data_IF_931116915079
#
_entry.id   IF_931116915079
#
_cell.length_a   1.000
_cell.length_b   1.000
_cell.length_c   1.000
_cell.angle_alpha   90.00
_cell.angle_beta   90.00
_cell.angle_gamma   90.00
#
_symmetry.space_group_name_H-M   'P 1'
#
loop_
_entity.id
_entity.type
_entity.pdbx_description
1 polymer ?
#
# COMPACT_ATOMS: atom_id res chain seq x y z
N UNK A 1 18.41 -9.50 -9.64
CA UNK A 1 17.66 -8.86 -10.55
C UNK A 1 16.27 -8.28 -9.96
N UNK A 2 16.35 -6.94 -10.03
CA UNK A 2 15.17 -6.19 -9.56
C UNK A 2 13.73 -6.19 -9.93
N UNK A 3 12.64 -6.35 -9.53
CA UNK A 3 11.40 -6.64 -9.39
C UNK A 3 10.88 -5.16 -9.56
N UNK A 4 9.64 -5.14 -10.62
CA UNK A 4 8.47 -4.20 -10.66
C UNK A 4 7.82 -4.06 -9.49
N UNK A 5 7.82 -3.23 -8.87
CA UNK A 5 6.62 -3.10 -7.43
C UNK A 5 5.63 -2.16 -8.51
N UNK A 6 4.25 -2.64 -8.36
CA UNK A 6 3.25 -1.46 -8.61
C UNK A 6 3.25 -1.46 -6.72
N UNK A 7 2.49 0.31 -6.97
CA UNK A 7 2.06 0.75 -5.40
C UNK A 7 0.61 1.25 -6.10
N UNK A 8 -0.29 0.91 -5.02
CA UNK A 8 -1.79 1.39 -5.10
C UNK A 8 -2.01 2.16 -4.36
N UNK A 9 -2.70 2.76 -4.63
CA UNK A 9 -3.21 4.16 -4.33
C UNK A 9 -4.83 4.35 -4.49
N UNK A 10 -6.15 3.95 -3.95
CA UNK A 10 -7.62 4.75 -3.71
C UNK A 10 -7.01 6.25 -3.55
N UNK A 11 -8.02 7.15 -3.96
CA UNK A 11 -7.63 8.61 -3.53
C UNK A 11 -9.33 9.53 -3.79
N UNK A 12 -9.19 10.19 -2.91
CA UNK A 12 -11.12 11.26 -2.80
C UNK A 12 -10.89 12.27 -2.00
N UNK A 13 -11.08 13.25 -2.70
CA UNK A 13 -10.78 14.74 -1.80
C UNK A 13 -9.85 14.70 -1.09
N UNK A 14 -8.42 14.24 -1.93
CA UNK A 14 -7.06 14.24 -1.34
C UNK A 14 -6.03 15.78 -1.97
N UNK A 15 -6.66 16.70 -2.17
CA UNK A 15 -6.04 17.61 -3.01
C UNK A 15 -4.93 18.64 -1.74
N UNK A 16 -4.81 18.28 -0.37
CA UNK A 16 -3.77 19.09 0.52
C UNK A 16 -2.66 18.22 0.65
N UNK A 17 -3.09 16.72 0.51
CA UNK A 17 -1.84 15.29 0.40
C UNK A 17 -1.61 14.76 -0.21
N UNK A 18 -2.10 14.50 -1.68
CA UNK A 18 -1.66 13.64 -2.40
C UNK A 18 0.09 13.96 -3.22
N UNK A 19 0.25 15.16 -3.43
CA UNK A 19 0.94 16.24 -3.74
C UNK A 19 2.33 14.98 -2.64
N UNK A 20 2.79 15.03 -1.22
CA UNK A 20 3.18 14.55 -0.71
C UNK A 20 3.41 13.29 -0.56
N UNK A 21 2.29 12.32 -0.95
CA UNK A 21 2.22 11.22 -0.98
C UNK A 21 3.16 10.81 -1.99
N UNK A 22 3.06 11.61 -3.28
CA UNK A 22 3.68 11.12 -4.53
C UNK A 22 4.81 11.64 -4.47
N UNK A 23 5.48 12.81 -3.59
CA UNK A 23 6.85 13.06 -3.40
C UNK A 23 7.36 12.38 -2.74
N UNK A 24 6.70 11.60 -1.62
CA UNK A 24 6.92 10.40 -0.51
C UNK A 24 7.82 9.09 -1.32
N UNK A 25 7.14 8.77 -2.60
CA UNK A 25 6.91 7.78 -3.53
C UNK A 25 8.22 7.92 -4.30
N UNK A 26 8.21 8.90 -5.07
CA UNK A 26 8.89 9.73 -5.79
C UNK A 26 10.43 9.60 -5.21
N UNK A 27 10.92 10.09 -3.75
CA UNK A 27 11.91 9.85 -3.58
C UNK A 27 12.37 8.51 -3.46
N UNK A 28 11.49 7.42 -3.30
CA UNK A 28 12.54 5.91 -2.87
C UNK A 28 13.52 5.86 -3.45
N UNK A 29 14.43 4.88 -2.99
CA UNK A 29 15.43 4.92 -3.60
C UNK A 29 15.80 3.43 -4.84
N UNK A 30 14.71 2.61 -4.14
CA UNK A 30 14.17 1.37 -5.24
C UNK A 30 13.51 2.32 -6.01
N UNK A 31 14.16 2.46 -7.35
CA UNK A 31 13.73 3.09 -8.71
C UNK A 31 12.88 1.83 -9.90
N UNK A 32 12.30 0.76 -9.99
CA UNK A 32 11.32 0.27 -10.65
C UNK A 32 10.10 0.04 -9.75
N UNK A 33 9.21 0.85 -10.05
CA UNK A 33 8.09 1.20 -9.12
C UNK A 33 7.30 1.65 -10.52
N UNK A 34 6.11 1.32 -10.72
CA UNK A 34 4.78 2.20 -11.07
C UNK A 34 3.60 2.50 -10.16
N UNK A 35 3.26 3.51 -10.01
CA UNK A 35 2.34 4.03 -9.11
C UNK A 35 0.63 4.17 -9.36
N UNK A 36 0.24 3.66 -9.20
CA UNK A 36 -1.52 3.38 -10.26
C UNK A 36 -2.48 3.77 -8.89
N UNK A 37 -2.88 4.92 -9.30
CA UNK A 37 -4.08 5.90 -8.50
C UNK A 37 -5.48 5.91 -9.23
N UNK A 38 -6.19 5.36 -8.34
CA UNK A 38 -7.77 5.57 -8.89
C UNK A 38 -8.33 6.48 -8.00
N UNK A 39 -8.50 7.35 -8.84
CA UNK A 39 -9.75 8.78 -8.13
C UNK A 39 -10.91 8.54 -8.41
N UNK A 40 -11.73 8.13 -6.84
CA UNK A 40 -13.10 7.79 -6.68
C UNK A 40 -13.93 9.09 -6.85
N UNK A 41 -13.96 9.67 -8.08
CA UNK A 41 -14.91 11.12 -8.44
C UNK A 41 -14.31 12.22 -7.40
N UNK A 42 -13.45 12.50 -6.96
CA UNK A 42 -12.92 13.73 -6.10
C UNK A 42 -13.85 15.03 -6.49
N UNK A 43 -14.15 15.67 -6.04
CA UNK A 43 -14.81 16.96 -6.01
C UNK A 43 -14.12 18.08 -5.80
N UNK A 44 -12.79 17.84 -5.27
CA UNK A 44 -11.87 18.96 -5.38
C UNK A 44 -10.73 18.98 -6.19
N UNK A 45 -9.39 19.49 -6.21
CA UNK A 45 -8.63 19.77 -7.12
C UNK A 45 -7.60 18.26 -7.55
N UNK A 46 -8.15 17.31 -6.85
CA UNK A 46 -7.30 15.97 -6.59
C UNK A 46 -6.85 15.46 -7.95
N UNK A 47 -7.70 15.07 -8.86
CA UNK A 47 -8.20 14.98 -10.13
C UNK A 47 -7.22 15.38 -11.22
N UNK A 48 -6.88 17.13 -10.29
CA UNK A 48 -6.30 17.98 -11.86
C UNK A 48 -4.52 17.66 -11.10
N UNK A 49 -4.47 17.88 -10.35
CA UNK A 49 -2.94 18.02 -9.88
C UNK A 49 -2.85 16.44 -10.16
N UNK A 50 -3.58 15.35 -10.33
CA UNK A 50 -2.99 13.99 -10.29
C UNK A 50 -2.88 13.77 -12.09
N UNK A 51 -3.31 14.62 -12.67
CA UNK A 51 -3.08 14.66 -14.21
C UNK A 51 -2.20 15.33 -14.91
N UNK A 52 -1.99 16.16 -13.39
CA UNK A 52 -0.57 16.99 -14.02
C UNK A 52 0.57 16.04 -13.51
N UNK A 53 0.63 15.37 -12.77
CA UNK A 53 1.88 14.42 -12.40
C UNK A 53 1.86 13.15 -13.58
N UNK A 54 1.03 12.81 -14.03
CA UNK A 54 0.90 11.95 -15.11
C UNK A 54 1.96 12.65 -16.45
N UNK A 55 1.27 14.03 -17.02
CA UNK A 55 2.21 14.00 -18.12
C UNK A 55 3.76 14.45 -17.67
N UNK A 56 4.26 14.47 -16.05
CA UNK A 56 5.90 14.68 -15.84
C UNK A 56 6.15 13.39 -15.19
N UNK A 57 5.69 12.39 -14.92
CA UNK A 57 6.15 10.78 -14.95
C UNK A 57 5.18 10.06 -15.52
N UNK A 58 5.83 9.33 -16.59
CA UNK A 58 5.38 7.89 -16.63
C UNK A 58 5.17 6.82 -16.01
N UNK A 59 6.06 6.78 -15.08
CA UNK A 59 5.71 5.29 -13.87
C UNK A 59 4.39 5.88 -13.33
N UNK A 60 3.40 7.18 -13.39
CA UNK A 60 2.57 7.20 -12.87
C UNK A 60 0.91 6.99 -13.47
N UNK A 61 0.50 6.15 -13.44
CA UNK A 61 -1.16 5.63 -13.99
C UNK A 61 -1.91 6.20 -13.08
N UNK A 62 -3.01 7.09 -13.71
CA UNK A 62 -4.46 7.36 -13.02
C UNK A 62 -5.45 6.84 -13.88
N UNK A 63 -6.18 6.58 -12.99
CA UNK A 63 -7.91 5.89 -13.25
C UNK A 63 -8.80 6.97 -12.45
N UNK A 64 -10.16 7.01 -12.69
CA UNK A 64 -10.98 7.79 -12.36
C UNK A 64 -12.26 6.74 -12.45
N UNK A 65 -13.12 6.68 -11.42
CA UNK A 65 -14.47 6.12 -11.29
C UNK A 65 -15.11 6.52 -12.00
N UNK A 66 -16.62 6.08 -12.29
CA UNK A 66 -17.66 6.88 -12.82
C UNK A 66 -18.46 7.28 -11.73
N UNK A 67 -18.55 7.01 -10.66
CA UNK A 67 -19.01 6.96 -9.36
C UNK A 67 -18.16 7.02 -8.15
N UNK A 68 -18.34 7.55 -7.11
CA UNK A 68 -17.76 7.60 -5.36
C UNK A 68 -18.21 5.82 -5.33
N UNK A 69 -17.50 5.29 -5.15
CA UNK A 69 -17.14 3.54 -5.40
C UNK A 69 -16.33 2.85 -3.66
N UNK A 70 -16.24 4.07 -3.13
CA UNK A 70 -15.50 3.86 -1.93
C UNK A 70 -13.99 3.13 -2.07
N UNK A 71 -13.40 2.80 -1.05
CA UNK A 71 -11.62 2.64 -1.55
C UNK A 71 -11.51 1.37 -1.55
N UNK A 72 -12.20 0.33 -1.30
CA UNK A 72 -11.98 -0.94 -2.07
C UNK A 72 -12.22 -1.25 -3.54
N UNK A 73 -13.37 -0.34 -4.06
CA UNK A 73 -13.43 -0.58 -5.35
C UNK A 73 -12.14 0.33 -6.44
N UNK A 74 -11.82 1.71 -5.83
CA UNK A 74 -10.64 1.96 -6.57
C UNK A 74 -9.56 0.85 -5.74
N UNK A 75 -9.11 0.18 -4.80
CA UNK A 75 -8.16 -0.33 -5.38
C UNK A 75 -8.12 -1.33 -5.44
N UNK A 76 -9.28 -1.99 -6.31
CA UNK A 76 -9.27 -3.15 -7.05
C UNK A 76 -9.13 -2.65 -8.85
N UNK A 77 -9.81 -1.45 -8.83
CA UNK A 77 -9.48 -1.03 -9.92
C UNK A 77 -8.11 -0.66 -10.63
N UNK A 78 -7.25 -0.07 -9.50
CA UNK A 78 -5.66 0.17 -9.86
C UNK A 78 -5.46 -1.66 -9.62
N UNK A 79 -5.65 -2.81 -8.45
CA UNK A 79 -4.50 -3.95 -8.80
C UNK A 79 -5.41 -4.51 -10.11
N UNK A 80 -5.93 -4.57 -10.72
CA UNK A 80 -6.44 -5.07 -11.92
C UNK A 80 -5.69 -4.75 -13.39
N UNK A 81 -4.54 -3.58 -12.98
CA UNK A 81 -4.04 -2.93 -13.82
C UNK A 81 -2.64 -3.39 -13.35
N UNK A 82 -1.54 -3.63 -11.95
CA UNK A 82 -0.61 -4.27 -11.87
C UNK A 82 0.22 -5.04 -12.46
N UNK A 83 1.20 -4.47 -12.65
CA UNK A 83 1.63 -5.17 -13.36
C UNK A 83 3.47 -5.61 -12.61
N UNK A 84 3.81 -5.23 -11.55
CA UNK A 84 4.27 -5.79 -10.57
C UNK A 84 4.35 -6.99 -9.97
N UNK A 85 5.51 -7.75 -9.86
CA UNK A 85 5.67 -8.86 -8.75
C UNK A 85 5.32 -8.28 -7.74
N UNK A 86 5.82 -7.31 -7.03
CA UNK A 86 5.44 -6.87 -6.11
C UNK A 86 4.49 -5.67 -5.48
N UNK A 87 3.39 -6.03 -4.71
CA UNK A 87 2.41 -5.09 -4.77
C UNK A 87 2.49 -4.24 -3.33
N UNK A 88 2.71 -2.97 -3.32
CA UNK A 88 2.95 -2.33 -2.06
C UNK A 88 1.12 -1.31 -1.91
N UNK A 89 1.34 -0.78 -0.75
CA UNK A 89 -0.23 -0.15 -0.84
C UNK A 89 0.00 0.97 0.05
N UNK A 90 -0.45 2.39 -0.48
CA UNK A 90 -0.45 3.53 0.18
C UNK A 90 -2.06 4.20 0.21
N UNK A 91 -1.99 4.87 1.38
CA UNK A 91 -3.35 5.99 1.39
C UNK A 91 -3.12 7.47 0.69
N UNK A 92 -3.47 7.97 0.08
CA UNK A 92 -3.49 9.27 -0.27
C UNK A 92 -3.23 10.50 0.60
N UNK A 93 -3.16 10.20 1.50
CA UNK A 93 -2.67 11.41 3.19
C UNK A 93 -1.02 10.43 3.58
N UNK A 94 -1.02 9.43 3.96
CA UNK A 94 0.29 8.81 4.11
C UNK A 94 1.76 8.94 3.68
N UNK A 95 2.45 9.22 4.13
CA UNK A 95 4.14 9.22 3.66
C UNK A 95 4.89 7.88 3.58
N UNK A 96 5.91 7.71 3.35
CA UNK A 96 6.64 6.86 2.98
C UNK A 96 7.98 7.51 3.27
N UNK A 97 8.84 6.43 4.08
CA UNK A 97 10.71 6.97 4.27
C UNK A 97 11.52 6.36 3.32
N UNK A 98 12.56 6.69 2.66
CA UNK A 98 13.00 6.61 1.78
C UNK A 98 13.28 5.63 1.03
N UNK A 99 13.81 4.48 2.28
CA UNK A 99 13.89 3.20 2.12
C UNK A 99 13.33 1.84 2.41
N UNK A 100 11.74 2.52 2.36
CA UNK A 100 11.00 1.87 2.37
C UNK A 100 10.67 0.89 1.56
N UNK A 101 10.68 0.90 0.38
CA UNK A 101 10.61 -0.18 -1.01
C UNK A 101 11.97 -1.10 -1.15
N UNK A 102 12.92 -0.28 -1.27
CA UNK A 102 14.58 -1.30 -0.54
C UNK A 102 14.66 -2.56 0.13
N UNK A 103 14.38 -1.91 1.28
CA UNK A 103 14.54 -2.85 2.61
C UNK A 103 13.54 -4.06 2.65
N UNK A 104 12.28 -3.67 2.25
CA UNK A 104 11.52 -4.56 1.68
C UNK A 104 11.23 -5.45 0.96
N UNK A 105 11.45 -4.73 -0.31
CA UNK A 105 11.41 -5.99 -1.34
C UNK A 105 13.20 -6.99 -1.30
N UNK A 106 14.35 -6.68 -0.57
CA UNK A 106 15.46 -6.79 -0.40
C UNK A 106 15.05 -8.06 0.80
N UNK A 107 14.60 -7.55 1.55
CA UNK A 107 13.98 -8.56 2.78
C UNK A 107 13.26 -10.02 2.08
N UNK A 108 12.30 -9.30 1.23
CA UNK A 108 10.92 -10.25 0.91
C UNK A 108 12.02 -11.58 0.35
N UNK A 109 12.89 -10.90 -1.09
CA UNK A 109 13.84 -11.95 -1.81
C UNK A 109 15.01 -12.95 -0.88
N UNK A 110 15.17 -12.18 0.18
CA UNK A 110 16.60 -12.77 0.82
C UNK A 110 15.91 -13.68 1.44
N UNK A 111 14.78 -13.65 2.51
CA UNK A 111 14.10 -14.76 2.86
C UNK A 111 12.55 -15.56 2.31
N UNK A 112 12.56 -15.59 1.08
CA UNK A 112 11.60 -16.39 0.09
C UNK A 112 10.05 -15.88 0.57
N UNK A 113 10.11 -14.71 1.47
CA UNK A 113 8.90 -14.15 2.00
C UNK A 113 7.86 -13.51 1.03
N UNK A 114 6.43 -14.14 1.00
CA UNK A 114 5.25 -13.57 0.54
C UNK A 114 4.46 -12.44 0.98
N UNK A 115 4.74 -12.23 2.11
CA UNK A 115 3.98 -10.94 2.78
C UNK A 115 4.85 -10.18 3.87
N UNK A 116 5.37 -9.01 3.73
CA UNK A 116 5.73 -8.55 4.99
C UNK A 116 5.02 -7.11 4.87
N UNK A 117 5.26 -6.14 6.68
CA UNK A 117 4.99 -4.82 6.52
C UNK A 117 5.90 -4.44 7.36
N UNK A 118 5.69 -2.74 8.09
CA UNK A 118 6.71 -2.27 9.04
C UNK A 118 5.89 -1.78 10.35
N UNK A 119 6.52 -1.38 11.02
CA UNK A 119 5.86 -0.21 12.32
C UNK A 119 5.67 0.88 11.31
N UNK A 120 4.63 2.02 11.72
CA UNK A 120 4.78 3.14 11.66
C UNK A 120 3.97 4.24 12.73
N UNK A 121 4.63 5.63 12.00
CA UNK A 121 4.80 6.50 13.25
C UNK A 121 3.58 7.74 12.42
N UNK A 122 2.35 7.88 14.00
CA UNK A 122 1.24 8.75 13.47
C UNK A 122 2.20 10.13 13.30
N UNK A 123 1.22 11.56 12.12
CA UNK A 123 1.66 12.10 11.80
C UNK A 123 -0.12 12.91 12.11
N UNK A 124 0.67 14.40 12.04
CA UNK A 124 -0.70 15.29 12.08
C UNK A 124 -0.96 15.61 10.97
N UNK A 125 -1.74 16.13 10.14
CA UNK A 125 -2.05 16.99 8.88
C UNK A 125 -1.45 17.84 8.59
N UNK A 126 -0.31 18.37 9.15
CA UNK A 126 0.42 19.89 8.82
C UNK A 126 2.36 18.26 8.46
N UNK A 127 1.84 17.03 8.66
CA UNK A 127 3.14 16.39 8.65
C UNK A 127 3.87 16.22 10.02
N UNK A 128 3.48 16.64 10.85
CA UNK A 128 4.72 16.72 12.18
C UNK A 128 3.97 15.55 12.85
N UNK A 129 5.66 14.86 13.21
CA UNK A 129 5.55 13.82 14.12
C UNK A 129 4.53 13.91 15.51
N UNK A 130 3.44 12.71 16.30
CA UNK A 130 3.20 12.84 17.02
C UNK A 130 3.66 11.67 18.28
N UNK A 131 5.02 11.29 17.39
CA UNK A 131 5.75 10.71 18.52
C UNK A 131 5.13 9.51 19.25
N UNK A 132 4.37 8.58 17.92
CA UNK A 132 3.44 7.48 18.45
C UNK A 132 3.78 7.02 17.47
N UNK A 133 4.40 5.37 17.49
CA UNK A 133 4.63 4.65 16.66
C UNK A 133 3.63 3.34 17.33
N UNK A 134 2.87 2.65 15.84
CA UNK A 134 1.80 1.73 15.68
C UNK A 134 2.96 0.62 15.77
N UNK A 135 2.94 -0.54 16.28
CA UNK A 135 3.44 -1.71 16.04
C UNK A 135 5.20 -1.90 16.46
N UNK A 136 5.04 -0.88 17.25
CA UNK A 136 6.60 -0.27 17.71
C UNK A 136 7.80 -2.01 17.53
N UNK A 137 6.79 -2.77 18.94
CA UNK A 137 7.21 -3.94 19.71
C UNK A 137 7.78 -5.08 18.47
N UNK A 138 8.53 -5.54 18.22
CA UNK A 138 9.02 -6.48 17.55
C UNK A 138 7.88 -7.46 17.67
N UNK A 139 7.68 -7.74 16.37
CA UNK A 139 6.16 -8.70 16.55
C UNK A 139 6.64 -10.05 15.70
N UNK A 140 6.41 -11.01 16.18
CA UNK A 140 7.06 -12.57 15.81
C UNK A 140 6.00 -12.77 14.10
N UNK A 141 6.65 -13.62 13.79
CA UNK A 141 5.86 -13.82 12.45
C UNK A 141 4.71 -14.36 13.05
N UNK A 142 3.54 -13.80 11.90
CA UNK A 142 2.03 -13.88 12.05
C UNK A 142 1.72 -14.81 11.34
N UNK A 143 0.60 -15.75 11.73
CA UNK A 143 -0.19 -16.55 11.30
C UNK A 143 -1.93 -15.88 10.73
N UNK A 144 -2.36 -16.70 10.30
CA UNK A 144 -4.18 -16.61 10.31
C UNK A 144 -5.00 -16.10 11.96
N UNK A 145 -4.19 -17.43 12.61
CA UNK A 145 -5.00 -17.47 14.23
C UNK A 145 -4.79 -15.94 15.02
N UNK A 146 -3.05 -15.61 14.63
CA UNK A 146 -2.67 -14.38 15.09
C UNK A 146 -3.39 -13.22 14.54
N UNK A 147 -3.81 -13.23 13.60
CA UNK A 147 -4.45 -12.11 12.77
C UNK A 147 -5.80 -12.36 13.29
N UNK A 148 -6.63 -13.15 13.41
CA UNK A 148 -7.86 -13.32 14.33
C UNK A 148 -7.69 -12.75 15.66
N UNK A 149 -6.73 -12.72 16.48
CA UNK A 149 -6.34 -12.02 17.37
C UNK A 149 -5.90 -10.77 17.80
N UNK A 150 -5.50 -10.51 16.64
CA UNK A 150 -5.30 -8.65 16.31
C UNK A 150 -3.58 -8.53 17.02
N UNK A 151 -3.40 -9.44 16.52
CA UNK A 151 -1.81 -9.41 17.37
C UNK A 151 -1.11 -8.23 16.69
N UNK A 152 -1.36 -7.48 15.65
CA UNK A 152 -0.45 -6.55 14.88
C UNK A 152 -1.78 -5.64 14.08
N UNK A 153 -1.61 -4.52 14.09
CA UNK A 153 -2.06 -3.20 13.38
C UNK A 153 -2.25 -3.91 11.85
N UNK A 154 -0.94 -3.54 11.66
CA UNK A 154 -1.16 -4.16 9.98
C UNK A 154 -1.57 -2.49 9.21
N UNK A 155 -0.97 -1.51 9.45
CA UNK A 155 -1.83 -0.55 8.75
C UNK A 155 -1.80 -1.01 7.13
N UNK A 156 -2.32 -0.18 6.12
CA UNK A 156 -2.75 -0.83 4.86
C UNK A 156 -1.26 -0.30 4.11
N UNK A 157 -0.93 1.41 4.55
CA UNK A 157 0.13 1.70 4.05
C UNK A 157 1.51 1.06 4.06
N UNK A 158 1.38 -0.12 5.51
CA UNK A 158 2.90 -0.47 5.40
C UNK A 158 3.31 -1.95 4.81
N UNK A 159 2.41 -2.60 3.76
CA UNK A 159 2.34 -3.64 3.61
C UNK A 159 3.01 -4.01 2.62
N UNK A 160 3.87 -4.95 2.34
CA UNK A 160 4.34 -5.44 0.49
C UNK A 160 3.84 -6.81 0.68
N UNK A 161 3.39 -7.32 -0.40
CA UNK A 161 2.81 -8.74 -1.15
C UNK A 161 3.54 -9.19 -2.31
N UNK A 162 4.12 -10.48 -2.36
CA UNK A 162 4.65 -10.99 -3.61
C UNK A 162 3.51 -11.98 -3.96
N UNK A 163 3.14 -10.78 -5.44
CA UNK A 163 2.13 -11.85 -5.91
C UNK A 163 2.60 -12.92 -6.63
N UNK A 164 3.62 -13.12 -7.06
CA UNK A 164 4.34 -14.73 -7.95
C UNK A 164 3.88 -15.87 -7.01
N UNK A 165 3.79 -15.63 -5.31
CA UNK A 165 3.77 -16.66 -4.34
C UNK A 165 2.30 -16.59 -4.08
N UNK A 166 1.12 -15.39 -4.23
CA UNK A 166 0.11 -15.09 -3.61
C UNK A 166 -0.75 -15.39 -4.22
N UNK A 167 -0.53 -15.23 -5.51
CA UNK A 167 -1.49 -15.16 -6.83
C UNK A 167 -2.18 -13.99 -7.10
N UNK A 168 -3.08 -13.52 -7.73
CA UNK A 168 -3.99 -12.84 -8.14
C UNK A 168 -5.05 -12.54 -6.47
N UNK A 169 -5.57 -11.79 -6.39
CA UNK A 169 -6.27 -11.36 -5.17
C UNK A 169 -7.19 -9.65 -5.42
N UNK A 170 -8.04 -9.54 -4.80
CA UNK A 170 -8.98 -8.48 -5.13
C UNK A 170 -8.89 -8.00 -3.47
N UNK A 171 -9.57 -6.87 -3.08
CA UNK A 171 -9.92 -6.07 -1.57
C UNK A 171 -11.80 -6.79 -1.61
N UNK A 172 -11.76 -7.32 -0.55
CA UNK A 172 -13.81 -7.47 -0.49
C UNK A 172 -13.67 -5.74 -0.16
N UNK A 173 -15.32 -6.02 -0.98
CA UNK A 173 -15.88 -5.10 -0.81
C UNK A 173 -16.51 -4.86 0.20
N UNK A 174 -16.15 -4.46 1.10
CA UNK A 174 -16.30 -3.80 2.40
C UNK A 174 -16.09 -1.82 2.41
N UNK A 175 -16.85 -1.42 3.72
CA UNK A 175 -16.85 0.23 3.90
C UNK A 175 -15.59 0.19 4.54
N UNK A 176 -15.59 -0.25 5.25
CA UNK A 176 -14.01 -0.17 6.37
C UNK A 176 -13.61 -1.81 6.84
N UNK A 177 -12.01 -1.73 6.41
CA UNK A 177 -11.51 -2.86 7.01
C UNK A 177 -11.23 -4.13 5.88
N UNK A 178 -11.41 -3.50 4.63
CA UNK A 178 -11.49 -3.86 3.59
C UNK A 178 -9.89 -4.73 3.25
N UNK A 179 -8.65 -4.12 3.71
CA UNK A 179 -7.12 -4.60 4.01
C UNK A 179 -7.16 -5.76 4.99
N UNK A 180 -7.65 -5.54 6.31
CA UNK A 180 -7.48 -6.32 7.37
C UNK A 180 -8.48 -7.71 6.82
N UNK A 181 -9.42 -7.58 5.77
CA UNK A 181 -10.28 -8.52 5.53
C UNK A 181 -9.38 -9.84 4.48
N UNK A 182 -8.39 -8.95 3.44
CA UNK A 182 -7.66 -9.02 2.43
C UNK A 182 -6.70 -10.08 3.25
N UNK A 183 -5.87 -9.50 3.85
CA UNK A 183 -4.79 -10.38 5.12
C UNK A 183 -5.28 -11.17 5.52
N UNK A 184 -6.61 -11.46 5.79
CA UNK A 184 -7.03 -12.46 6.66
C UNK A 184 -7.72 -13.68 5.01
N UNK A 185 -8.20 -13.36 4.49
CA UNK A 185 -8.01 -14.17 3.36
C UNK A 185 -7.07 -14.88 2.82
N UNK A 186 -6.09 -13.61 2.54
CA UNK A 186 -4.78 -14.47 1.62
C UNK A 186 -4.32 -15.65 2.87
N UNK A 187 -3.62 -15.51 4.09
CA UNK A 187 -3.87 -15.94 5.13
C UNK A 187 -4.11 -17.40 5.37
N UNK A 188 -5.74 -17.47 5.38
CA UNK A 188 -6.41 -18.32 4.79
C UNK A 188 -6.37 -19.15 3.89
N UNK A 189 -6.05 -18.72 2.90
CA UNK A 189 -5.89 -19.88 1.95
C UNK A 189 -4.60 -20.75 1.17
N UNK A 190 -3.46 -20.26 2.15
CA UNK A 190 -2.52 -20.97 2.62
C UNK A 190 -1.77 -20.91 3.89
N UNK A 191 -1.89 -21.61 5.10
CA UNK A 191 -1.46 -21.33 6.61
C UNK A 191 0.18 -21.61 7.04
N UNK A 192 0.93 -21.79 6.05
CA UNK A 192 1.98 -21.51 5.57
C UNK A 192 2.64 -20.57 5.28
N UNK A 193 1.55 -19.19 4.96
CA UNK A 193 2.14 -17.92 4.75
C UNK A 193 2.45 -17.51 6.39
N UNK A 194 3.48 -16.75 6.48
CA UNK A 194 3.62 -15.91 7.68
C UNK A 194 3.67 -14.56 7.10
N UNK A 195 3.16 -13.64 8.23
CA UNK A 195 3.68 -12.11 7.56
C UNK A 195 4.58 -12.02 9.29
N UNK A 196 5.73 -10.83 8.09
CA UNK A 196 6.78 -10.52 9.04
C UNK A 196 6.67 -9.33 9.08
N UNK A 197 7.23 -9.04 10.36
CA UNK A 197 7.77 -7.09 10.18
C UNK A 197 8.77 -7.16 10.44
N UNK A 198 9.30 -5.91 9.79
CA UNK A 198 10.23 -5.07 9.54
C UNK A 198 10.00 -3.87 10.31
N UNK A 199 11.66 -3.69 10.43
CA UNK A 199 12.34 -2.27 11.21
C UNK A 199 12.18 -1.38 10.91
#
# INVERSE_FOLDING_TARGET
>A
MNELVSIITPTYNSQDYIIETYKSIRRQDYKLWEWIVTDDCSQDATFEILMSIVEKDSRVKLYRNSINSGAAISRNNSLAKAKGRFIAFIDSDDLWCEQKLSKQIDYMISTNCAFCFTSFELIDQYGKSLEKIVDKKKIPPLNYEDMLKKNATLGCSTVILDRSKIGDFKMPLLRTGQDYALWLSILKKDLRLIIIQLF
#
